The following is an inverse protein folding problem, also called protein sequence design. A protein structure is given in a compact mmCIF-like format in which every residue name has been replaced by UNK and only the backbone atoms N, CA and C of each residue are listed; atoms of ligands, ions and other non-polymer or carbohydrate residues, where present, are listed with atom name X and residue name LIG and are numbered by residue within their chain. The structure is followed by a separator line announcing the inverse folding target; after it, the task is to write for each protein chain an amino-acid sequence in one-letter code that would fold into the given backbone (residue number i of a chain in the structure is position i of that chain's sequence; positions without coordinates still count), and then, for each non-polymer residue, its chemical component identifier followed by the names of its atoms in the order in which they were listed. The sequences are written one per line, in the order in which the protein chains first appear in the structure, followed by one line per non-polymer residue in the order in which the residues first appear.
data_IF_172120356780
#
_entry.id   IF_172120356780
#
_cell.length_a   1.000
_cell.length_b   1.000
_cell.length_c   1.000
_cell.angle_alpha   90.00
_cell.angle_beta   90.00
_cell.angle_gamma   90.00
#
_symmetry.space_group_name_H-M   'P 1'
#
loop_
_entity.id
_entity.type
_entity.pdbx_description
1 polymer ?
#
# COMPACT_ATOMS: atom_id res chain seq x y z
N UNK A 1 -11.65 2.49 -1.69
CA UNK A 1 -12.50 1.42 -1.71
C UNK A 1 -13.81 1.72 -1.93
N UNK A 2 -14.32 1.37 -3.50
CA UNK A 2 -15.42 1.30 -3.84
C UNK A 2 -16.31 0.15 -3.13
N UNK A 3 -16.88 -0.23 -2.08
CA UNK A 3 -18.02 -0.64 -1.59
C UNK A 3 -19.28 -1.08 -1.97
N UNK A 4 -19.96 -1.71 -2.45
CA UNK A 4 -21.32 -1.71 -2.97
C UNK A 4 -21.73 -1.89 -2.01
N UNK A 5 -22.87 -1.32 -1.50
CA UNK A 5 -23.74 -1.35 -0.39
C UNK A 5 -24.52 -3.07 0.58
N UNK A 6 -24.89 -3.49 -0.74
CA UNK A 6 -25.91 -4.72 -0.67
C UNK A 6 -24.81 -5.85 -0.19
N UNK A 7 -23.47 -5.84 -1.07
CA UNK A 7 -23.17 -7.12 -0.40
C UNK A 7 -21.40 -6.91 0.30
N UNK A 8 -21.23 -5.81 0.35
CA UNK A 8 -20.05 -5.41 0.77
C UNK A 8 -18.88 -5.89 -0.50
N UNK A 9 -18.92 -5.64 -1.25
CA UNK A 9 -17.79 -6.47 -2.34
C UNK A 9 -17.26 -5.48 -2.84
N UNK A 10 -16.01 -4.95 -2.97
CA UNK A 10 -15.22 -4.28 -3.32
C UNK A 10 -14.96 -4.66 -4.25
N UNK A 11 -15.33 -2.91 -5.32
CA UNK A 11 -14.99 -3.32 -6.91
C UNK A 11 -13.72 -2.67 -7.34
N UNK A 12 -13.26 -1.64 -6.30
CA UNK A 12 -11.96 -0.99 -6.96
C UNK A 12 -11.29 -0.10 -5.68
N UNK A 13 -10.26 0.14 -5.68
CA UNK A 13 -9.19 0.81 -4.98
C UNK A 13 -8.56 1.97 -5.92
N UNK A 14 -9.01 3.32 -5.33
CA UNK A 14 -7.79 4.41 -5.71
C UNK A 14 -7.58 5.06 -4.63
N UNK A 15 -5.59 5.39 -4.80
CA UNK A 15 -4.62 5.11 -4.11
C UNK A 15 -4.52 6.59 -4.35
N UNK A 16 -3.70 7.25 -2.98
CA UNK A 16 -3.66 8.40 -2.81
C UNK A 16 -1.91 8.73 -3.50
N UNK A 17 -2.03 9.05 -4.43
CA UNK A 17 -0.03 8.96 -5.25
C UNK A 17 -0.04 10.87 -5.46
N UNK A 18 0.92 11.07 -5.64
CA UNK A 18 1.35 12.30 -6.50
C UNK A 18 0.77 13.02 -7.05
N UNK A 19 0.04 12.56 -8.08
CA UNK A 19 -1.32 12.89 -8.93
C UNK A 19 -2.82 12.95 -8.85
N UNK A 20 -2.43 12.65 -7.07
CA UNK A 20 -3.89 13.12 -6.35
C UNK A 20 -4.33 14.12 -6.47
N UNK A 21 -5.70 14.33 -6.83
CA UNK A 21 -6.06 15.84 -7.05
C UNK A 21 -8.15 15.57 -6.73
N UNK A 22 -8.15 16.87 -6.34
CA UNK A 22 -10.14 16.71 -6.25
C UNK A 22 -10.80 17.75 -6.93
N UNK A 23 -11.11 17.86 -7.75
CA UNK A 23 -11.77 18.87 -8.31
C UNK A 23 -13.67 18.74 -8.07
N UNK A 24 -13.68 20.23 -8.59
CA UNK A 24 -15.72 20.12 -7.97
C UNK A 24 -16.08 20.86 -9.03
N UNK A 25 -17.02 21.03 -9.33
CA UNK A 25 -18.13 21.76 -10.63
C UNK A 25 -18.11 21.28 -11.86
N UNK A 26 -18.96 21.93 -12.41
CA UNK A 26 -19.40 21.99 -14.04
C UNK A 26 -18.00 21.79 -14.77
N UNK A 27 -17.42 22.99 -14.72
CA UNK A 27 -16.19 23.43 -15.49
C UNK A 27 -15.05 22.08 -15.53
N UNK A 28 -14.83 22.03 -14.42
CA UNK A 28 -13.39 21.01 -13.84
C UNK A 28 -13.83 19.41 -14.05
N UNK A 29 -15.43 19.55 -13.73
CA UNK A 29 -16.04 17.33 -13.41
C UNK A 29 -16.42 17.32 -15.15
N UNK A 30 -16.72 18.05 -15.70
CA UNK A 30 -18.17 18.15 -16.39
C UNK A 30 -19.36 17.62 -16.16
N UNK A 31 -19.83 17.87 -14.83
CA UNK A 31 -21.12 17.46 -13.95
C UNK A 31 -21.65 19.00 -13.33
N UNK A 32 -22.78 19.28 -13.75
CA UNK A 32 -23.25 19.72 -12.81
C UNK A 32 -22.86 20.07 -11.07
N UNK A 33 -23.41 18.79 -10.87
CA UNK A 33 -22.57 18.88 -8.93
C UNK A 33 -21.69 17.74 -9.27
N UNK A 34 -20.88 17.34 -9.78
CA UNK A 34 -19.38 16.63 -9.93
C UNK A 34 -18.41 16.78 -9.04
N UNK A 35 -18.00 15.79 -8.23
CA UNK A 35 -16.62 15.54 -7.80
C UNK A 35 -15.88 14.67 -8.30
N UNK A 36 -14.64 15.37 -9.13
CA UNK A 36 -13.54 14.30 -9.70
C UNK A 36 -12.55 13.83 -8.95
N UNK A 37 -12.01 12.58 -8.67
CA UNK A 37 -11.04 12.65 -7.59
C UNK A 37 -10.37 11.69 -8.96
N UNK A 38 -8.74 11.99 -9.21
CA UNK A 38 -8.05 11.30 -10.18
C UNK A 38 -6.91 11.24 -9.32
N UNK A 39 -6.21 10.34 -9.92
CA UNK A 39 -4.40 9.80 -9.48
C UNK A 39 -3.86 9.54 -10.95
N UNK A 40 -2.41 9.09 -10.84
CA UNK A 40 -2.23 8.57 -12.30
C UNK A 40 -2.47 7.38 -13.39
N UNK A 41 -3.27 6.68 -12.42
CA UNK A 41 -3.99 5.23 -13.23
C UNK A 41 -5.48 5.76 -13.28
N UNK A 42 -6.16 6.33 -12.86
CA UNK A 42 -7.67 6.19 -12.23
C UNK A 42 -8.34 8.00 -12.27
N UNK A 43 -9.75 7.90 -13.05
CA UNK A 43 -10.25 9.24 -12.74
C UNK A 43 -11.79 8.43 -12.02
N UNK A 44 -12.24 8.65 -11.19
CA UNK A 44 -13.13 8.61 -10.53
C UNK A 44 -14.27 9.91 -10.76
N UNK A 45 -15.66 10.15 -11.32
CA UNK A 45 -16.11 11.10 -11.09
C UNK A 45 -17.81 10.55 -10.09
N UNK A 46 -17.59 11.21 -9.29
CA UNK A 46 -18.57 11.10 -8.11
C UNK A 46 -20.17 12.22 -8.63
N UNK A 47 -21.21 11.85 -8.69
CA UNK A 47 -22.28 12.68 -8.93
C UNK A 47 -23.17 12.75 -7.50
N UNK A 48 -22.80 13.99 -6.77
CA UNK A 48 -23.51 14.73 -5.82
C UNK A 48 -25.23 15.27 -5.81
N UNK A 49 -25.97 14.82 -4.94
CA UNK A 49 -27.30 15.60 -5.17
C UNK A 49 -27.74 17.35 -5.54
N UNK A 50 -26.71 17.61 -4.92
CA UNK A 50 -26.48 19.35 -4.83
C UNK A 50 -25.04 19.78 -4.79
N UNK A 51 -25.30 21.19 -4.98
CA UNK A 51 -23.76 21.73 -5.39
C UNK A 51 -23.22 21.57 -3.90
N UNK A 52 -23.43 22.40 -3.27
CA UNK A 52 -23.08 22.38 -1.72
C UNK A 52 -22.57 20.75 -0.97
N UNK A 53 -23.39 20.11 -1.48
CA UNK A 53 -22.50 18.91 -1.20
C UNK A 53 -21.18 18.09 -2.46
N UNK A 54 -21.55 18.76 -3.10
CA UNK A 54 -20.14 18.50 -3.96
C UNK A 54 -18.71 19.08 -3.41
N UNK A 55 -19.17 20.23 -2.99
CA UNK A 55 -18.38 21.27 -2.46
C UNK A 55 -17.73 20.53 -1.51
N UNK A 56 -18.71 20.08 -0.26
CA UNK A 56 -18.49 19.67 1.22
C UNK A 56 -17.85 18.45 0.59
N UNK A 57 -18.03 17.57 -0.04
CA UNK A 57 -17.08 16.38 0.08
C UNK A 57 -15.67 16.45 -0.81
N UNK A 58 -15.74 17.44 -1.53
CA UNK A 58 -14.56 17.69 -2.21
C UNK A 58 -13.59 18.35 -1.47
N UNK A 59 -13.81 19.26 -0.45
CA UNK A 59 -13.25 20.25 0.65
C UNK A 59 -12.82 18.39 1.62
N UNK A 60 -13.79 17.97 2.21
CA UNK A 60 -13.41 16.93 3.31
C UNK A 60 -12.30 15.69 2.67
N UNK A 61 -12.39 15.45 1.18
CA UNK A 61 -11.26 14.21 0.32
C UNK A 61 -10.26 15.53 0.21
N UNK A 62 -10.02 16.74 0.43
CA UNK A 62 -8.68 17.36 0.29
C UNK A 62 -8.30 17.10 1.70
N UNK A 63 -8.69 17.26 2.70
CA UNK A 63 -8.83 17.73 3.88
C UNK A 63 -7.75 16.23 4.92
N UNK A 64 -8.83 15.30 4.49
CA UNK A 64 -8.20 13.99 4.72
C UNK A 64 -6.64 13.66 4.23
N UNK A 65 -6.55 14.04 2.68
CA UNK A 65 -5.47 13.58 2.02
C UNK A 65 -4.58 14.79 2.55
N UNK A 66 -4.83 15.72 2.81
CA UNK A 66 -3.28 16.42 3.63
C UNK A 66 -3.55 16.36 4.98
N UNK A 67 -3.82 15.62 5.00
CA UNK A 67 -3.79 15.54 7.16
C UNK A 67 -3.48 14.17 6.78
N UNK A 68 -3.98 13.17 6.23
CA UNK A 68 -3.50 11.83 6.52
C UNK A 68 -2.52 11.31 5.54
N UNK A 69 -2.22 11.68 4.31
CA UNK A 69 -1.99 11.29 3.12
C UNK A 69 -0.77 12.21 2.51
N UNK A 70 -0.41 12.89 3.28
CA UNK A 70 0.24 14.03 2.90
C UNK A 70 1.92 13.67 2.30
N UNK A 71 2.42 12.99 3.11
CA UNK A 71 3.44 12.11 2.34
C UNK A 71 3.32 11.48 1.22
N UNK A 72 2.60 10.91 0.79
CA UNK A 72 2.49 10.01 -0.45
C UNK A 72 1.43 11.42 -1.49
N UNK A 73 1.19 12.60 -1.19
CA UNK A 73 0.34 13.14 -2.55
C UNK A 73 1.59 14.34 -2.95
N UNK A 74 2.36 14.72 -1.76
CA UNK A 74 3.35 15.51 -2.01
C UNK A 74 4.73 15.56 -2.79
N UNK A 75 4.96 16.38 -3.21
CA UNK A 75 6.78 15.73 -3.92
C UNK A 75 8.08 15.48 -3.06
N UNK A 76 8.20 14.44 -2.79
CA UNK A 76 9.40 13.58 -1.86
C UNK A 76 10.49 14.19 -2.76
N UNK A 77 11.66 13.33 -1.98
CA UNK A 77 12.97 13.86 -2.70
C UNK A 77 12.95 13.27 -3.51
N UNK A 78 13.86 13.09 -4.62
CA UNK A 78 14.01 12.87 -5.83
C UNK A 78 12.97 11.75 -6.73
N UNK A 79 11.40 12.40 -6.69
CA UNK A 79 10.34 11.94 -7.17
C UNK A 79 10.08 10.89 -6.54
N UNK A 80 10.93 10.35 -5.48
CA UNK A 80 10.02 9.02 -5.17
C UNK A 80 8.43 9.30 -4.42
N UNK A 81 7.68 8.24 -4.50
CA UNK A 81 6.53 8.21 -4.31
C UNK A 81 6.39 7.88 -2.38
N UNK A 82 7.66 7.77 -1.96
CA UNK A 82 7.35 7.40 -0.06
C UNK A 82 8.61 8.55 0.34
N UNK A 83 8.16 9.22 1.17
CA UNK A 83 8.90 10.37 2.37
C UNK A 83 10.58 9.78 2.68
N UNK A 84 11.17 10.72 3.16
CA UNK A 84 12.50 10.30 4.16
C UNK A 84 11.97 9.97 5.84
N UNK A 85 12.28 8.95 5.81
CA UNK A 85 11.81 8.50 7.29
C UNK A 85 12.89 8.76 8.39
N UNK A 86 13.28 9.72 9.25
CA UNK A 86 14.26 10.17 9.94
C UNK A 86 14.05 9.09 11.64
N UNK A 87 15.29 8.52 11.87
CA UNK A 87 15.19 7.73 12.45
C UNK A 87 15.14 6.78 12.90
N UNK A 88 14.98 5.87 11.12
CA UNK A 88 14.30 4.42 10.82
C UNK A 88 15.95 3.19 11.48
N UNK A 89 15.24 2.26 11.83
CA UNK A 89 16.19 1.51 12.22
C UNK A 89 16.94 0.37 11.04
N UNK A 90 17.88 0.56 10.27
CA UNK A 90 18.60 0.37 9.69
C UNK A 90 19.58 -1.41 9.39
N UNK A 91 19.73 -2.31 8.94
CA UNK A 91 20.69 -2.78 8.96
C UNK A 91 20.64 -3.40 8.37
N UNK A 92 22.42 -3.45 7.22
CA UNK A 92 22.50 -4.28 6.40
C UNK A 92 22.91 -5.63 6.42
N UNK A 93 23.16 -6.02 5.35
CA UNK A 93 23.72 -7.62 5.40
C UNK A 93 24.78 -7.98 4.02
N UNK A 94 25.51 -8.50 4.53
CA UNK A 94 26.96 -9.14 3.36
C UNK A 94 26.56 -10.21 3.38
N UNK A 95 26.56 -10.96 1.94
CA UNK A 95 26.07 -12.35 1.48
C UNK A 95 24.46 -12.90 2.02
N UNK A 96 24.23 -13.99 1.53
CA UNK A 96 23.07 -14.52 1.94
C UNK A 96 22.81 -15.46 3.61
N UNK A 97 23.97 -15.70 4.21
CA UNK A 97 23.63 -16.02 5.36
C UNK A 97 22.92 -15.71 6.28
N UNK A 98 23.65 -14.16 6.85
CA UNK A 98 23.03 -13.68 7.81
C UNK A 98 22.01 -12.93 7.51
N UNK A 99 21.33 -12.56 6.01
CA UNK A 99 20.30 -12.10 5.48
C UNK A 99 19.16 -13.21 5.75
N UNK A 100 19.52 -14.43 5.41
CA UNK A 100 18.26 -15.22 5.18
C UNK A 100 18.02 -15.92 6.92
N UNK A 101 18.91 -15.94 7.83
CA UNK A 101 19.00 -16.19 9.10
C UNK A 101 17.79 -15.30 10.12
N UNK A 102 18.34 -13.98 9.66
CA UNK A 102 17.29 -12.70 9.90
C UNK A 102 15.52 -12.97 9.67
N UNK A 103 15.56 -13.30 8.30
CA UNK A 103 14.01 -13.65 7.40
C UNK A 103 13.59 -14.81 8.27
N UNK A 104 14.38 -15.53 8.60
CA UNK A 104 13.64 -16.76 9.16
C UNK A 104 13.18 -16.65 10.44
N UNK A 105 13.79 -15.79 11.54
CA UNK A 105 13.03 -15.20 12.80
C UNK A 105 12.03 -14.04 12.43
N UNK A 106 12.46 -13.27 11.04
CA UNK A 106 11.42 -12.51 10.91
C UNK A 106 10.01 -13.32 10.43
N UNK A 107 10.00 -14.18 9.75
CA UNK A 107 8.58 -15.39 9.49
C UNK A 107 7.90 -15.83 10.38
N UNK A 108 9.13 -16.48 11.66
CA UNK A 108 8.53 -17.39 12.78
C UNK A 108 7.55 -16.28 13.71
N UNK A 109 8.04 -15.15 13.96
CA UNK A 109 7.57 -13.86 14.55
C UNK A 109 6.40 -13.60 14.03
N UNK A 110 5.70 -13.13 12.78
CA UNK A 110 5.12 -12.98 12.09
C UNK A 110 3.97 -13.11 12.70
N UNK A 111 2.61 -12.26 12.86
CA UNK A 111 1.36 -12.79 13.54
C UNK A 111 0.17 -12.29 12.53
N UNK A 112 0.11 -11.48 11.29
CA UNK A 112 -0.78 -11.08 10.81
C UNK A 112 -0.33 -11.22 9.55
N UNK A 113 0.60 -10.68 8.45
CA UNK A 113 0.38 -10.94 6.96
C UNK A 113 2.32 -11.15 7.14
N UNK A 114 2.31 -12.06 5.30
CA UNK A 114 3.89 -12.35 5.49
C UNK A 114 3.53 -11.89 3.84
N UNK A 115 4.33 -10.98 3.35
CA UNK A 115 4.25 -9.88 2.17
C UNK A 115 5.42 -10.58 1.52
N UNK A 116 5.86 -11.80 0.27
CA UNK A 116 6.79 -11.75 -0.73
C UNK A 116 6.70 -11.53 -1.85
N UNK A 117 7.32 -10.77 -2.60
CA UNK A 117 7.85 -10.63 -3.92
C UNK A 117 9.13 -11.24 -4.56
N UNK A 118 9.33 -11.89 -5.25
CA UNK A 118 10.82 -12.58 -5.77
C UNK A 118 10.50 -12.61 -7.56
N UNK A 119 11.85 -12.57 -8.51
CA UNK A 119 11.77 -12.89 -9.48
C UNK A 119 11.95 -14.23 -9.47
N UNK A 120 12.61 -15.04 -8.91
CA UNK A 120 12.30 -16.57 -8.34
C UNK A 120 12.55 -17.08 -6.96
N UNK A 121 11.42 -17.83 -6.64
CA UNK A 121 11.62 -18.40 -5.15
C UNK A 121 11.19 -19.72 -5.67
N UNK A 122 12.31 -20.24 -5.11
CA UNK A 122 12.39 -21.53 -4.45
C UNK A 122 12.05 -22.23 -2.74
N UNK A 123 10.70 -22.56 -2.88
CA UNK A 123 10.45 -23.23 -1.65
C UNK A 123 11.06 -23.94 -0.95
N UNK A 124 11.82 -24.73 -1.29
CA UNK A 124 12.57 -25.77 -1.03
C UNK A 124 13.86 -24.98 -0.31
N UNK A 125 14.73 -23.70 0.02
CA UNK A 125 15.67 -23.38 -0.12
C UNK A 125 15.06 -23.83 1.87
N UNK A 126 16.66 -23.60 2.22
CA UNK A 126 16.82 -23.75 3.76
C UNK A 126 17.77 -22.36 4.39
N UNK A 127 17.31 -21.23 5.30
CA UNK A 127 17.08 -19.97 5.59
C UNK A 127 18.20 -20.37 6.57
N UNK A 128 17.93 -21.03 7.71
CA UNK A 128 19.75 -21.30 8.14
C UNK A 128 20.22 -22.89 8.05
N UNK A 129 21.43 -22.59 8.54
CA UNK A 129 22.40 -23.74 7.77
C UNK A 129 23.83 -23.84 8.93
N UNK A 130 24.07 -24.97 9.22
CA UNK A 130 23.65 -26.42 8.53
C UNK A 130 22.44 -26.41 9.48
N UNK A 131 21.67 -27.70 8.76
CA UNK A 131 20.68 -28.29 8.90
C UNK A 131 20.25 -29.42 10.01
N UNK A 132 20.44 -28.25 11.20
CA UNK A 132 20.49 -28.76 12.80
C UNK A 132 19.06 -29.59 12.98
N UNK A 133 18.45 -28.64 12.96
CA UNK A 133 16.43 -28.71 12.84
C UNK A 133 15.64 -29.25 12.26
N UNK A 134 16.46 -30.46 11.18
CA UNK A 134 16.03 -30.75 10.01
C UNK A 134 15.23 -29.70 9.45
N UNK A 135 13.90 -29.77 8.99
CA UNK A 135 13.30 -28.97 7.95
C UNK A 135 12.68 -27.56 8.40
N UNK A 136 12.53 -27.69 9.58
CA UNK A 136 12.57 -26.59 10.28
C UNK A 136 12.26 -24.97 9.99
N UNK A 137 13.45 -24.75 9.46
CA UNK A 137 14.51 -23.57 8.57
C UNK A 137 13.71 -24.03 7.16
N UNK A 138 13.36 -24.85 6.60
CA UNK A 138 13.00 -24.44 5.04
C UNK A 138 12.06 -23.87 4.62
N UNK A 139 11.77 -22.67 3.70
CA UNK A 139 11.42 -21.31 4.03
C UNK A 139 9.84 -22.25 3.15
N UNK A 140 9.35 -22.95 2.75
CA UNK A 140 8.06 -23.75 2.44
C UNK A 140 7.37 -24.52 3.83
N UNK A 141 8.19 -24.71 4.81
CA UNK A 141 7.83 -25.46 5.85
C UNK A 141 7.51 -24.31 6.77
N UNK A 142 8.30 -23.25 7.06
CA UNK A 142 7.81 -21.88 8.08
C UNK A 142 6.84 -21.52 7.36
N UNK A 143 6.35 -21.01 6.15
CA UNK A 143 5.53 -20.43 5.42
C UNK A 143 3.89 -21.27 5.70
N UNK A 144 4.17 -22.51 5.81
CA UNK A 144 2.72 -23.65 5.98
C UNK A 144 2.81 -23.26 7.38
N UNK A 145 3.46 -23.38 8.53
CA UNK A 145 3.26 -23.04 10.01
C UNK A 145 2.53 -21.72 10.50
N UNK A 146 2.95 -20.68 9.29
CA UNK A 146 2.49 -19.38 9.43
C UNK A 146 1.37 -19.10 8.92
N UNK A 147 0.58 -19.71 7.82
CA UNK A 147 -0.81 -19.71 6.84
C UNK A 147 -1.68 -20.34 7.83
#
# INVERSE_FOLDING_TARGET
MYIRPEDGHISDVLLMDSAFSVKCGLYLTGASHGVLIENFSRKLLLKCWTNRQAKEWAEQVQRVANMQAYDYIQRNRFGSFAPARENTYARWFVDGRSYFEAVADALEKAKEEIYITDWWLSPEIYLKRPMVDGDKWRLDVILKRKA
#
